data_IF_018249576560
#
_entry.id   IF_018249576560
#
_cell.length_a   1.000
_cell.length_b   1.000
_cell.length_c   1.000
_cell.angle_alpha   90.00
_cell.angle_beta   90.00
_cell.angle_gamma   90.00
#
_symmetry.space_group_name_H-M   'P 1'
#
loop_
_entity.id
_entity.type
_entity.pdbx_description
1 polymer ?
#
# COMPACT_ATOMS: atom_id res chain seq x y z
N UNK A 1 4.63 4.91 -0.13
CA UNK A 1 5.17 3.25 -0.67
C UNK A 1 6.57 3.35 -1.24
N UNK A 2 7.45 2.27 -0.84
CA UNK A 2 8.84 2.25 -0.93
C UNK A 2 8.96 1.78 -2.60
N UNK A 3 10.08 2.23 -3.17
CA UNK A 3 10.80 2.19 -4.27
C UNK A 3 10.77 0.42 -4.35
N UNK A 4 10.26 -0.46 -5.39
CA UNK A 4 10.36 -1.55 -5.46
C UNK A 4 11.46 -1.94 -6.72
N UNK A 5 12.02 -3.00 -6.41
CA UNK A 5 13.19 -3.34 -7.63
C UNK A 5 13.77 -4.92 -7.49
N UNK A 6 12.28 -5.69 -8.67
CA UNK A 6 12.95 -7.35 -7.90
C UNK A 6 12.81 -7.67 -9.37
N UNK A 7 13.86 -8.90 -9.80
CA UNK A 7 13.55 -10.05 -10.37
C UNK A 7 12.52 -10.72 -10.33
N UNK A 8 11.98 -11.49 -10.62
CA UNK A 8 11.23 -12.52 -11.03
C UNK A 8 10.68 -12.87 -12.38
N UNK A 9 9.56 -13.83 -12.15
CA UNK A 9 9.03 -15.14 -12.96
C UNK A 9 7.93 -14.24 -13.56
N UNK A 10 7.28 -14.25 -14.82
CA UNK A 10 6.32 -13.52 -14.79
C UNK A 10 5.00 -14.14 -16.44
N UNK A 11 4.36 -14.44 -16.36
CA UNK A 11 2.75 -15.13 -17.15
C UNK A 11 1.77 -14.45 -17.49
N UNK A 12 1.02 -14.74 -18.04
CA UNK A 12 -0.20 -14.55 -18.71
C UNK A 12 -1.40 -15.20 -17.96
N UNK A 13 -2.41 -14.99 -17.48
CA UNK A 13 -3.88 -16.10 -17.46
C UNK A 13 -3.61 -16.83 -18.23
N UNK A 14 -4.12 -18.10 -17.76
CA UNK A 14 -4.07 -18.82 -18.60
C UNK A 14 -2.66 -19.40 -19.54
N UNK A 15 -1.45 -19.27 -18.65
CA UNK A 15 -0.11 -19.19 -19.87
C UNK A 15 0.54 -19.65 -18.46
N UNK A 16 0.14 -20.18 -17.20
CA UNK A 16 1.33 -20.30 -16.50
C UNK A 16 2.83 -21.43 -16.70
N UNK A 17 2.37 -22.02 -17.76
CA UNK A 17 3.47 -23.15 -18.34
C UNK A 17 3.99 -22.46 -19.22
N UNK A 18 4.16 -20.97 -19.74
CA UNK A 18 5.18 -20.45 -20.42
C UNK A 18 5.43 -19.14 -20.16
N UNK A 19 6.39 -19.10 -19.03
CA UNK A 19 6.42 -18.07 -17.85
C UNK A 19 7.96 -17.54 -18.56
N UNK A 20 7.79 -15.82 -18.21
CA UNK A 20 8.93 -15.09 -19.48
C UNK A 20 9.59 -14.46 -17.26
N UNK A 21 11.08 -14.83 -17.87
CA UNK A 21 12.01 -13.89 -16.51
C UNK A 21 12.06 -12.84 -16.99
N UNK A 22 11.69 -11.57 -15.97
CA UNK A 22 11.86 -10.05 -16.33
C UNK A 22 12.32 -9.32 -14.96
N UNK A 23 12.01 -8.10 -14.96
CA UNK A 23 12.69 -7.49 -13.79
C UNK A 23 11.25 -6.19 -13.74
N UNK A 24 10.71 -5.97 -12.55
CA UNK A 24 9.86 -5.21 -11.85
C UNK A 24 9.80 -4.10 -11.21
N UNK A 25 10.11 -3.21 -11.16
CA UNK A 25 10.44 -1.97 -11.13
C UNK A 25 9.27 -0.76 -10.58
N UNK A 26 9.09 -0.19 -9.41
CA UNK A 26 8.34 0.97 -8.97
C UNK A 26 8.87 1.37 -8.53
N UNK A 27 8.44 2.90 -8.57
CA UNK A 27 8.99 4.51 -8.38
C UNK A 27 7.61 5.14 -7.71
N UNK A 28 7.61 5.68 -6.40
CA UNK A 28 6.60 6.73 -5.90
C UNK A 28 6.42 7.95 -7.15
N UNK A 29 7.42 8.23 -7.83
CA UNK A 29 6.88 9.23 -8.76
C UNK A 29 7.24 8.82 -10.51
N UNK A 30 7.26 7.73 -10.25
CA UNK A 30 7.29 7.21 -12.15
C UNK A 30 6.17 5.59 -11.89
N UNK A 31 6.01 4.92 -13.07
CA UNK A 31 5.28 3.93 -13.09
C UNK A 31 5.87 2.49 -12.82
N UNK A 32 4.77 1.84 -12.63
CA UNK A 32 5.03 0.46 -12.57
C UNK A 32 5.32 -0.26 -13.80
N UNK A 33 6.55 -0.67 -14.14
CA UNK A 33 7.21 -1.44 -14.88
C UNK A 33 8.22 -2.41 -15.05
N UNK A 34 7.37 -3.36 -15.89
CA UNK A 34 7.71 -4.31 -15.62
C UNK A 34 8.40 -4.66 -17.83
N UNK A 35 10.17 -5.24 -17.14
CA UNK A 35 11.16 -5.54 -18.84
C UNK A 35 11.25 -7.20 -18.59
N UNK A 36 10.97 -7.77 -19.28
CA UNK A 36 11.06 -9.25 -19.99
C UNK A 36 11.87 -9.68 -20.70
N UNK A 37 12.99 -11.00 -20.72
CA UNK A 37 13.35 -11.53 -21.75
C UNK A 37 12.36 -12.37 -22.28
N UNK A 38 12.28 -11.67 -23.12
CA UNK A 38 11.42 -12.22 -24.73
C UNK A 38 10.02 -11.43 -24.20
N UNK A 39 8.99 -11.95 -25.26
CA UNK A 39 7.79 -10.84 -25.19
C UNK A 39 6.83 -12.02 -25.47
N UNK A 40 5.58 -11.47 -25.02
CA UNK A 40 4.16 -12.84 -25.21
C UNK A 40 3.56 -12.49 -26.40
N UNK A 41 4.54 -12.23 -27.56
CA UNK A 41 3.94 -12.54 -28.81
C UNK A 41 2.43 -11.54 -28.98
N UNK A 42 2.02 -10.54 -28.77
CA UNK A 42 1.24 -9.61 -28.42
C UNK A 42 -0.22 -10.28 -28.43
N UNK A 43 -0.22 -11.48 -27.21
CA UNK A 43 -1.54 -11.97 -26.46
C UNK A 43 -2.02 -11.06 -25.57
N UNK A 44 -1.40 -9.83 -25.25
CA UNK A 44 -2.30 -8.91 -23.94
C UNK A 44 -3.32 -7.92 -25.37
N UNK A 45 -4.19 -8.58 -25.56
CA UNK A 45 -5.44 -7.71 -26.15
C UNK A 45 -6.44 -7.00 -25.55
N UNK A 46 -5.81 -5.68 -25.50
CA UNK A 46 -7.13 -4.70 -24.98
C UNK A 46 -6.60 -4.13 -23.58
N UNK A 47 -7.18 -3.09 -23.56
CA UNK A 47 -7.03 -1.94 -22.32
C UNK A 47 -7.17 -2.38 -20.70
N UNK A 48 -7.14 -3.55 -20.72
CA UNK A 48 -7.33 -4.41 -19.36
C UNK A 48 -6.13 -5.85 -19.25
N UNK A 49 -5.19 -5.46 -19.81
CA UNK A 49 -3.78 -6.63 -19.60
C UNK A 49 -3.63 -6.88 -18.34
N UNK A 50 -3.88 -8.47 -18.22
CA UNK A 50 -3.91 -8.67 -16.75
C UNK A 50 -2.00 -9.70 -16.82
N UNK A 51 -0.96 -9.17 -15.86
CA UNK A 51 0.42 -10.03 -15.78
C UNK A 51 0.53 -10.55 -14.43
N UNK A 52 0.88 -12.04 -14.55
CA UNK A 52 0.65 -12.65 -13.48
C UNK A 52 2.41 -12.79 -12.93
N UNK A 53 2.92 -12.59 -11.71
CA UNK A 53 4.26 -13.60 -11.30
C UNK A 53 4.66 -13.54 -9.99
N UNK A 54 5.70 -13.86 -9.74
CA UNK A 54 6.65 -13.92 -8.36
C UNK A 54 7.51 -13.55 -9.02
N UNK A 55 7.76 -12.72 -7.69
CA UNK A 55 9.20 -12.18 -7.06
C UNK A 55 9.58 -12.58 -5.81
N UNK A 56 10.63 -11.92 -5.38
CA UNK A 56 11.50 -12.38 -3.89
C UNK A 56 10.48 -12.19 -3.20
N UNK A 57 9.80 -11.25 -2.96
CA UNK A 57 9.24 -10.62 -2.17
C UNK A 57 7.44 -11.39 -1.96
N UNK A 58 7.20 -13.16 -2.68
CA UNK A 58 5.85 -13.55 -3.17
C UNK A 58 5.34 -13.10 -4.23
N UNK A 59 4.30 -13.18 -4.40
CA UNK A 59 3.29 -13.01 -5.80
C UNK A 59 3.09 -11.58 -6.00
N UNK A 60 3.02 -11.42 -7.79
CA UNK A 60 2.31 -10.04 -7.88
C UNK A 60 1.36 -10.40 -8.87
N UNK A 61 0.32 -9.69 -9.12
CA UNK A 61 -0.74 -9.31 -9.78
C UNK A 61 -0.50 -7.77 -10.29
N UNK A 62 -0.14 -7.87 -11.69
CA UNK A 62 -0.55 -6.85 -12.58
C UNK A 62 -1.61 -6.19 -13.14
N UNK A 63 -2.56 -5.16 -12.86
CA UNK A 63 -4.26 -4.79 -13.42
C UNK A 63 -3.54 -3.57 -14.48
N UNK A 64 -4.18 -3.90 -15.59
CA UNK A 64 -4.68 -2.64 -16.46
C UNK A 64 -2.80 -2.46 -16.94
N UNK A 65 -2.28 -3.47 -17.41
CA UNK A 65 -1.27 -3.70 -18.05
C UNK A 65 -1.22 -2.82 -19.99
N UNK A 66 -0.63 -2.31 -20.26
CA UNK A 66 -0.12 -1.65 -21.89
C UNK A 66 1.41 -2.41 -22.02
N UNK A 67 1.65 -2.88 -23.30
CA UNK A 67 2.64 -3.10 -23.59
C UNK A 67 3.72 -1.45 -23.86
N UNK A 68 4.85 -1.34 -23.63
CA UNK A 68 5.62 -0.40 -24.47
C UNK A 68 6.35 -0.44 -26.06
N UNK A 69 6.24 -1.87 -25.98
CA UNK A 69 7.03 -2.24 -27.55
C UNK A 69 7.94 -3.90 -26.65
N UNK A 70 8.77 -3.94 -27.78
CA UNK A 70 9.39 -4.46 -27.80
C UNK A 70 10.97 -4.54 -29.01
N UNK A 71 12.24 -4.53 -28.20
CA UNK A 71 13.69 -3.83 -28.31
C UNK A 71 14.05 -5.08 -28.38
N UNK A 72 15.06 -5.41 -29.70
CA UNK A 72 16.22 -5.81 -29.80
C UNK A 72 17.57 -5.60 -29.12
N UNK A 73 18.14 -5.92 -27.98
CA UNK A 73 19.39 -5.39 -28.03
C UNK A 73 20.60 -5.98 -28.47
N UNK A 74 21.51 -5.75 -29.15
CA UNK A 74 22.83 -6.35 -30.14
C UNK A 74 23.42 -6.96 -28.46
N UNK A 75 23.54 -8.04 -28.43
CA UNK A 75 23.54 -9.31 -29.43
C UNK A 75 22.56 -10.46 -29.15
N UNK A 76 21.45 -10.11 -29.89
CA UNK A 76 20.18 -10.67 -30.33
C UNK A 76 19.32 -11.39 -28.80
N UNK A 77 19.41 -10.49 -27.75
CA UNK A 77 18.32 -10.98 -27.05
C UNK A 77 17.33 -9.94 -27.07
N UNK A 78 16.22 -10.50 -27.43
CA UNK A 78 14.53 -9.73 -27.11
C UNK A 78 14.39 -8.96 -25.89
N UNK A 79 14.27 -8.32 -25.54
CA UNK A 79 13.38 -7.85 -24.45
C UNK A 79 12.32 -7.01 -24.74
N UNK A 80 11.14 -6.91 -23.88
CA UNK A 80 9.69 -6.44 -24.06
C UNK A 80 9.45 -5.68 -22.83
N UNK A 81 8.81 -4.06 -22.75
CA UNK A 81 8.46 -3.43 -21.65
C UNK A 81 6.96 -3.68 -21.64
N UNK A 82 6.53 -3.10 -20.40
CA UNK A 82 5.23 -3.29 -19.97
C UNK A 82 5.53 -2.29 -19.06
N UNK A 83 3.58 -1.33 -19.18
CA UNK A 83 3.83 -0.86 -17.96
C UNK A 83 1.97 -0.78 -17.32
N UNK A 84 1.54 -1.25 -15.91
CA UNK A 84 0.83 -1.36 -15.25
C UNK A 84 0.42 -0.22 -14.37
N UNK A 85 -1.02 0.19 -14.21
CA UNK A 85 -1.57 1.03 -13.30
C UNK A 85 -1.65 0.75 -11.93
N UNK A 86 -1.67 -0.60 -11.71
CA UNK A 86 -1.94 -1.08 -10.02
C UNK A 86 -1.01 -2.68 -9.50
N UNK A 87 -0.44 -2.62 -9.05
CA UNK A 87 0.14 -3.51 -9.02
C UNK A 87 -0.64 -4.17 -7.35
N UNK A 88 -1.23 -5.29 -6.85
CA UNK A 88 -1.49 -6.41 -6.06
C UNK A 88 -0.05 -6.80 -5.33
N UNK A 89 0.09 -6.93 -4.32
CA UNK A 89 1.43 -7.87 -3.80
C UNK A 89 0.79 -9.01 -2.97
N UNK A 90 1.25 -10.24 -2.61
CA UNK A 90 1.40 -11.31 -1.48
C UNK A 90 0.29 -12.01 -2.37
N UNK A 91 -0.86 -11.99 -3.37
CA UNK A 91 -1.31 -13.21 -4.13
C UNK A 91 -1.53 -12.86 -5.57
N UNK A 92 -1.95 -14.37 -6.24
CA UNK A 92 -2.09 -13.88 -7.71
C UNK A 92 -3.84 -14.07 -7.40
N UNK A 93 -4.11 -13.26 -8.40
CA UNK A 93 -5.50 -12.62 -8.50
C UNK A 93 -6.43 -13.09 -9.88
N UNK A 94 -6.46 -14.21 -10.12
CA UNK A 94 -7.23 -14.88 -11.76
C UNK A 94 -8.63 -13.62 -11.93
N UNK A 95 -9.74 -13.56 -11.10
CA UNK A 95 -10.57 -12.92 -11.66
C UNK A 95 -10.40 -11.34 -12.08
N UNK A 96 -11.16 -11.27 -13.15
CA UNK A 96 -11.19 -9.95 -14.09
C UNK A 96 -11.20 -8.67 -13.04
N UNK A 97 -11.58 -8.30 -11.96
CA UNK A 97 -11.81 -7.34 -10.91
C UNK A 97 -12.10 -8.14 -9.32
N UNK A 98 -11.09 -8.46 -8.82
CA UNK A 98 -11.04 -8.77 -7.57
C UNK A 98 -11.63 -7.60 -6.62
N UNK A 99 -12.39 -8.43 -5.78
CA UNK A 99 -13.15 -8.21 -4.79
C UNK A 99 -12.51 -8.07 -3.02
N UNK A 100 -12.82 -7.08 -2.57
CA UNK A 100 -12.57 -6.82 -1.02
C UNK A 100 -13.48 -6.34 0.13
N UNK A 101 -13.40 -6.87 0.89
CA UNK A 101 -14.41 -6.46 2.02
C UNK A 101 -13.60 -5.39 2.73
N UNK A 102 -12.70 -4.95 2.87
CA UNK A 102 -12.25 -4.03 3.54
C UNK A 102 -10.53 -3.63 3.17
N UNK A 103 -10.49 -1.98 3.48
CA UNK A 103 -8.67 -1.63 3.25
C UNK A 103 -8.41 -0.89 4.61
N UNK A 104 -6.73 -0.91 4.69
CA UNK A 104 -6.28 -0.60 5.69
C UNK A 104 -5.31 0.48 4.95
N UNK A 105 -5.92 2.01 4.79
CA UNK A 105 -4.71 2.76 4.80
C UNK A 105 -3.99 3.57 5.40
N UNK A 106 -3.11 3.85 5.40
CA UNK A 106 -2.08 4.71 5.95
C UNK A 106 -1.49 6.09 5.41
N UNK A 107 -1.96 6.84 5.53
CA UNK A 107 -1.39 8.36 5.13
C UNK A 107 0.11 9.21 5.89
N UNK A 108 0.88 10.00 4.85
CA UNK A 108 1.77 10.60 5.83
C UNK A 108 1.29 11.62 6.64
N UNK A 109 1.25 12.29 7.82
CA UNK A 109 0.94 12.83 8.71
C UNK A 109 -0.18 13.30 9.15
N UNK A 110 -1.01 11.86 9.03
CA UNK A 110 -2.36 11.77 10.04
C UNK A 110 -2.57 11.96 10.98
N UNK A 111 -1.28 12.02 11.80
CA UNK A 111 -1.47 12.73 13.34
C UNK A 111 -2.18 13.84 13.31
N UNK A 112 -0.95 14.97 12.31
CA UNK A 112 -1.28 15.78 12.79
C UNK A 112 -2.66 16.04 12.26
N UNK A 113 -3.48 15.72 11.40
CA UNK A 113 -4.83 15.78 11.21
C UNK A 113 -5.80 15.22 12.25
N UNK A 114 -5.48 13.79 12.66
CA UNK A 114 -6.33 13.90 13.96
C UNK A 114 -6.49 14.12 15.26
N UNK A 115 -4.91 15.20 15.56
CA UNK A 115 -4.72 16.15 16.49
C UNK A 115 -5.46 15.55 17.96
N UNK A 116 -4.97 14.43 18.24
CA UNK A 116 -4.94 13.95 19.54
C UNK A 116 -3.44 13.13 19.88
N UNK A 117 -3.31 13.56 20.76
CA UNK A 117 -2.23 12.62 21.58
C UNK A 117 -2.66 12.03 22.80
N UNK A 118 -1.76 10.82 23.30
CA UNK A 118 -2.41 9.85 24.07
C UNK A 118 -1.54 10.45 25.53
N UNK A 119 -0.56 11.51 25.44
CA UNK A 119 -0.09 12.29 26.78
C UNK A 119 -0.78 13.61 26.85
N UNK A 120 -0.83 13.24 28.10
CA UNK A 120 -1.48 14.77 28.41
C UNK A 120 -0.35 16.04 28.61
N UNK A 121 -0.65 17.59 28.96
CA UNK A 121 0.88 18.02 29.02
C UNK A 121 1.44 18.01 30.61
N UNK A 122 0.09 17.70 31.12
CA UNK A 122 0.41 16.96 32.65
C UNK A 122 1.38 16.04 33.16
N UNK A 123 1.08 14.92 32.43
CA UNK A 123 1.50 13.92 32.69
C UNK A 123 3.08 13.84 32.18
N UNK A 124 3.48 14.94 31.60
CA UNK A 124 5.01 15.37 31.26
C UNK A 124 5.34 16.01 32.87
N UNK A 125 5.44 17.18 33.30
CA UNK A 125 6.11 17.81 34.51
C UNK A 125 5.63 17.04 35.35
N UNK A 126 5.13 15.92 35.83
CA UNK A 126 5.50 15.05 36.97
C UNK A 126 6.52 14.16 36.99
N UNK A 127 7.01 13.87 35.37
CA UNK A 127 8.66 13.77 34.99
C UNK A 127 9.89 14.53 36.14
N UNK A 128 9.80 15.96 35.57
CA UNK A 128 10.90 16.82 36.07
C UNK A 128 11.09 17.29 37.72
N UNK A 129 10.15 16.22 38.40
CA UNK A 129 9.93 16.85 39.65
C UNK A 129 10.16 15.63 41.04
N UNK A 130 10.45 14.57 39.99
CA UNK A 130 10.20 13.00 41.65
C UNK A 130 11.71 12.00 41.53
N UNK A 131 11.85 12.24 43.09
CA UNK A 131 13.45 10.82 43.23
C UNK A 131 12.34 9.61 42.68
N UNK A 132 11.48 9.80 41.88
CA UNK A 132 10.83 8.13 42.10
C UNK A 132 10.59 7.92 40.97
N UNK A 133 10.71 6.50 40.23
CA UNK A 133 10.87 5.87 39.08
C UNK A 133 9.60 6.41 38.38
N UNK A 134 9.30 7.10 36.97
CA UNK A 134 8.60 8.07 36.59
C UNK A 134 7.76 6.67 36.20
N UNK A 135 6.07 6.95 36.27
CA UNK A 135 5.34 6.18 35.87
C UNK A 135 4.12 6.92 34.94
N UNK A 136 4.88 6.59 34.06
CA UNK A 136 3.57 7.35 32.63
C UNK A 136 2.31 6.43 32.14
N UNK A 137 1.41 6.92 32.70
CA UNK A 137 -0.24 5.78 32.34
C UNK A 137 -0.44 6.75 31.02
N UNK A 138 -0.82 5.70 29.98
CA UNK A 138 -1.18 5.93 28.62
C UNK A 138 -2.20 5.50 28.54
N UNK A 139 -3.13 6.57 27.96
CA UNK A 139 -4.65 6.31 27.94
C UNK A 139 -5.04 5.68 26.42
N UNK A 140 -5.61 4.21 25.99
CA UNK A 140 -5.49 4.17 24.77
C UNK A 140 -6.55 5.23 23.81
N UNK A 141 -6.41 5.74 23.19
CA UNK A 141 -7.12 6.57 21.94
C UNK A 141 -8.19 5.55 21.96
N UNK A 142 -9.56 5.92 22.13
CA UNK A 142 -10.63 5.43 21.79
C UNK A 142 -10.60 5.56 19.99
N UNK A 143 -11.42 4.18 19.46
CA UNK A 143 -11.45 4.22 18.04
C UNK A 143 -12.42 5.23 17.39
N UNK A 144 -12.42 6.19 16.46
CA UNK A 144 -13.53 7.37 15.82
C UNK A 144 -14.11 6.30 15.02
N UNK A 145 -15.38 6.45 14.91
CA UNK A 145 -16.09 5.19 13.74
C UNK A 145 -16.87 6.19 12.89
N UNK A 146 -17.32 5.79 11.48
CA UNK A 146 -18.40 6.79 11.05
C UNK A 146 -18.85 5.83 9.92
N UNK A 147 -20.43 6.06 9.69
CA UNK A 147 -20.78 5.09 8.75
C UNK A 147 -20.80 5.99 7.43
N UNK A 148 -21.10 5.09 6.25
CA UNK A 148 -21.35 5.89 4.73
C UNK A 148 -22.13 4.96 4.01
N UNK A 149 -22.87 5.14 2.88
CA UNK A 149 -23.72 4.72 1.98
C UNK A 149 -22.97 3.18 1.76
N UNK A 150 -21.89 2.63 2.30
CA UNK A 150 -21.35 1.57 1.38
C UNK A 150 -20.65 0.85 2.90
N UNK A 151 -20.66 1.47 4.30
CA UNK A 151 -20.24 0.61 4.96
C UNK A 151 -20.09 1.43 5.88
N UNK A 152 -18.46 1.37 6.60
CA UNK A 152 -18.02 2.36 7.89
C UNK A 152 -16.61 2.25 7.61
N UNK A 153 -16.20 3.79 8.21
CA UNK A 153 -14.96 3.69 7.92
C UNK A 153 -14.14 4.16 9.74
N UNK A 154 -13.39 3.56 10.19
CA UNK A 154 -13.14 3.60 11.58
C UNK A 154 -11.19 4.02 11.43
N UNK A 155 -10.99 5.36 11.95
CA UNK A 155 -9.77 5.51 12.80
C UNK A 155 -9.55 5.29 13.65
N UNK A 156 -8.24 4.02 13.61
CA UNK A 156 -7.83 3.34 14.62
C UNK A 156 -6.43 3.63 15.18
N UNK A 157 -6.08 3.45 16.19
CA UNK A 157 -4.72 3.79 17.42
C UNK A 157 -4.08 2.16 17.10
N UNK A 158 -2.92 2.10 16.42
CA UNK A 158 -2.03 1.19 16.96
C UNK A 158 -0.83 1.36 17.44
N UNK A 159 -0.39 0.74 18.31
CA UNK A 159 0.60 1.26 19.78
C UNK A 159 2.03 0.37 19.24
N UNK A 160 3.08 0.49 18.41
CA UNK A 160 4.42 -0.21 18.22
C UNK A 160 5.25 0.19 19.60
N UNK A 161 6.24 -1.05 19.71
CA UNK A 161 7.22 -0.76 20.46
C UNK A 161 8.23 -0.85 19.69
N UNK A 162 9.41 -0.23 19.62
CA UNK A 162 10.91 -0.12 18.88
C UNK A 162 11.57 -0.65 19.50
N UNK A 163 11.83 0.09 20.61
CA UNK A 163 13.38 -0.30 20.88
C UNK A 163 13.06 -0.16 22.74
N UNK A 164 13.40 -0.99 23.39
CA UNK A 164 13.99 -1.25 24.79
C UNK A 164 15.51 -0.43 24.82
N UNK A 165 15.93 0.23 25.30
CA UNK A 165 17.33 0.42 25.59
C UNK A 165 17.52 1.04 26.98
N UNK A 166 18.22 0.79 27.76
CA UNK A 166 19.18 0.67 28.84
C UNK A 166 18.46 2.52 29.07
N UNK A 167 18.55 2.94 28.04
CA UNK A 167 18.33 4.68 28.28
C UNK A 167 16.78 5.33 28.41
N UNK A 168 15.93 4.56 27.91
CA UNK A 168 14.26 4.89 27.66
C UNK A 168 13.64 4.11 26.98
N UNK A 169 12.28 3.98 26.68
CA UNK A 169 11.16 3.56 26.11
C UNK A 169 10.40 4.04 25.02
N UNK A 170 10.74 4.31 24.10
CA UNK A 170 9.96 4.99 22.99
C UNK A 170 8.61 4.33 22.35
N UNK A 171 7.79 4.90 22.36
CA UNK A 171 6.77 4.48 22.18
C UNK A 171 5.49 5.20 20.33
N UNK A 172 5.80 4.64 19.93
CA UNK A 172 5.35 5.05 18.42
C UNK A 172 3.43 4.32 18.51
N UNK A 173 2.95 5.84 18.24
CA UNK A 173 1.33 5.39 17.88
C UNK A 173 1.21 6.13 16.20
N UNK A 174 0.51 4.53 15.96
CA UNK A 174 0.27 4.85 13.82
C UNK A 174 -0.69 5.04 14.00
N UNK A 175 -1.65 5.92 13.87
CA UNK A 175 -3.34 5.93 13.01
C UNK A 175 -3.39 5.38 11.78
N UNK A 176 -3.94 4.28 11.46
CA UNK A 176 -4.60 3.41 10.68
C UNK A 176 -6.45 4.04 10.48
N UNK A 177 -6.36 4.01 9.11
CA UNK A 177 -8.16 4.39 8.44
C UNK A 177 -7.87 2.81 7.69
N UNK A 178 -9.29 2.74 8.42
CA UNK A 178 -9.86 0.95 8.19
C UNK A 178 -11.35 1.33 6.90
N UNK A 179 -11.11 1.15 6.40
CA UNK A 179 -12.45 0.87 5.73
C UNK A 179 -13.04 -0.44 5.35
N UNK A 180 -14.59 -0.50 5.87
CA UNK A 180 -14.98 -1.75 5.93
C UNK A 180 -16.25 -1.74 4.97
N UNK A 181 -16.44 -2.54 4.39
CA UNK A 181 -17.50 -2.29 3.11
C UNK A 181 -19.09 -3.64 3.42
N UNK A 182 -20.49 -3.00 3.31
CA UNK A 182 -21.17 -4.34 3.20
C UNK A 182 -21.28 -5.24 2.42
N UNK A 183 -20.49 -4.91 1.43
CA UNK A 183 -20.18 -6.24 0.63
C UNK A 183 -19.17 -5.98 -0.36
N UNK A 184 -19.07 -7.46 -0.80
CA UNK A 184 -17.45 -7.27 -1.61
C UNK A 184 -17.41 -6.40 -2.67
N UNK A 185 -16.31 -5.41 -3.02
CA UNK A 185 -16.10 -4.36 -3.39
C UNK A 185 -15.25 -4.47 -4.91
N UNK A 186 -15.52 -3.55 -5.82
CA UNK A 186 -14.00 -4.18 -6.40
C UNK A 186 -13.01 -3.31 -6.02
N UNK A 187 -11.71 -3.37 -6.24
CA UNK A 187 -10.21 -2.84 -6.42
C UNK A 187 -10.34 -1.18 -6.54
N UNK A 188 -10.86 -0.81 -7.78
CA UNK A 188 -10.70 0.00 -8.05
C UNK A 188 -12.13 1.23 -7.55
N UNK A 189 -13.09 0.93 -7.27
CA UNK A 189 -14.31 1.29 -6.46
C UNK A 189 -13.11 1.48 -4.99
N UNK A 190 -12.92 0.77 -4.38
CA UNK A 190 -11.65 0.88 -2.72
C UNK A 190 -10.50 1.78 -3.44
N UNK A 191 -10.28 1.96 -4.16
CA UNK A 191 -8.59 2.94 -4.57
C UNK A 191 -9.20 4.50 -4.73
N UNK A 192 -10.55 4.53 -5.50
CA UNK A 192 -11.43 5.59 -5.39
C UNK A 192 -11.70 6.33 -4.26
N UNK A 193 -12.71 5.46 -3.48
CA UNK A 193 -12.07 5.78 -2.19
C UNK A 193 -11.23 6.34 -1.17
N UNK A 194 -10.46 5.53 -0.83
CA UNK A 194 -9.23 5.67 -0.46
C UNK A 194 -8.70 7.10 -1.09
N UNK A 195 -8.39 7.43 -2.64
CA UNK A 195 -8.43 8.60 -3.22
C UNK A 195 -9.43 9.72 -2.60
N UNK A 196 -10.40 9.71 -2.55
CA UNK A 196 -11.06 10.98 -1.88
C UNK A 196 -10.86 10.75 -0.70
N UNK A 197 -10.51 10.50 0.38
CA UNK A 197 -10.00 10.13 1.71
C UNK A 197 -8.79 10.91 1.66
N UNK A 198 -7.70 10.85 0.81
CA UNK A 198 -6.64 11.17 0.27
C UNK A 198 -6.95 12.62 0.07
N UNK A 199 -7.50 13.19 -0.84
CA UNK A 199 -7.97 14.53 -0.79
C UNK A 199 -8.66 15.54 0.01
N UNK A 200 -9.25 14.81 1.06
CA UNK A 200 -10.22 15.27 1.61
C UNK A 200 -9.52 15.58 3.28
N UNK A 201 -8.06 14.64 3.14
CA UNK A 201 -7.55 15.01 4.61
C UNK A 201 -5.93 15.80 3.72
N UNK A 202 -5.67 16.13 2.81
CA UNK A 202 -5.51 17.47 2.09
C UNK A 202 -5.60 18.54 2.18
N UNK A 203 -6.95 18.50 2.03
CA UNK A 203 -7.22 20.17 2.35
C UNK A 203 -7.57 20.74 3.34
N UNK A 204 -8.15 19.59 4.58
CA UNK A 204 -8.26 19.84 6.09
C UNK A 204 -6.53 20.39 6.67
N UNK A 205 -5.38 19.28 6.35
CA UNK A 205 -4.66 20.52 6.84
C UNK A 205 -3.43 21.10 5.86
N UNK A 206 -4.32 21.26 4.66
CA UNK A 206 -3.60 22.35 3.67
C UNK A 206 -2.22 21.76 3.53
N UNK A 207 -2.05 20.93 3.02
CA UNK A 207 -0.11 19.74 2.88
C UNK A 207 -0.77 18.71 2.19
N UNK A 208 0.46 18.37 1.27
CA UNK A 208 0.19 17.37 0.63
C UNK A 208 0.58 15.85 1.67
N UNK A 209 0.01 14.84 1.57
CA UNK A 209 -0.18 13.79 1.98
C UNK A 209 0.36 12.49 1.07
N UNK A 210 1.39 11.59 1.44
CA UNK A 210 1.58 10.56 1.02
C UNK A 210 0.94 9.38 1.60
N UNK A 211 0.76 8.09 0.51
CA UNK A 211 -0.39 7.22 0.59
C UNK A 211 0.86 6.01 0.91
N UNK A 212 1.24 5.81 2.44
CA UNK A 212 2.44 5.18 3.15
C UNK A 212 2.31 3.66 2.74
N UNK A 213 0.81 3.47 3.24
CA UNK A 213 0.44 2.06 3.12
C UNK A 213 -1.25 1.82 2.64
N UNK A 214 -1.19 0.86 1.86
CA UNK A 214 -2.37 0.49 1.51
C UNK A 214 -2.66 -0.91 1.12
N UNK A 215 -3.83 -1.53 2.11
CA UNK A 215 -3.63 -3.12 1.95
C UNK A 215 -5.42 -3.41 1.83
N UNK A 216 -5.65 -4.15 0.97
CA UNK A 216 -6.70 -4.74 0.96
C UNK A 216 -7.07 -6.03 1.37
N UNK A 217 -8.28 -6.74 1.83
CA UNK A 217 -8.47 -7.88 2.49
C UNK A 217 -9.97 -8.19 1.62
#
# INVERSE_FOLDING_TARGET
MKELDSSGIFWLPDHENDPLSGRLTYSPTGNIMLTLIGDFQNSLRGPKGKIFGTIKSGEVTLLDCFSKGVWRRIPGISESGYIANSMLLGHIFEEPEPLFLSARVRFSDVDSWIGRTPLDDRDLQDLDNSNSKPTVKIQPIEDSISSFSRGKITVRHVWNYRDRSIAGLTLYQEPHILIQYDSPTPFKEIAKDVGRLESFITLCIDASIDLDEFVVR
#
